data_IF_221820823870
#
_entry.id   IF_221820823870
#
_cell.length_a   1.000
_cell.length_b   1.000
_cell.length_c   1.000
_cell.angle_alpha   90.00
_cell.angle_beta   90.00
_cell.angle_gamma   90.00
#
_symmetry.space_group_name_H-M   'P 1'
#
loop_
_entity.id
_entity.type
_entity.pdbx_description
1 polymer ?
#
# COMPACT_ATOMS: atom_id res chain seq x y z
N UNK A 1 -10.64 -20.07 12.88
CA UNK A 1 -9.12 -19.77 12.94
C UNK A 1 -8.67 -19.24 11.92
N UNK A 2 -8.34 -18.04 11.15
CA UNK A 2 -7.94 -18.10 9.99
C UNK A 2 -6.35 -18.63 10.01
N UNK A 3 -6.14 -19.44 8.79
CA UNK A 3 -4.91 -20.41 8.18
C UNK A 3 -4.28 -19.28 7.55
N UNK A 4 -2.97 -19.62 7.35
CA UNK A 4 -1.78 -18.86 6.89
C UNK A 4 -0.95 -19.70 6.06
N UNK A 5 -0.97 -20.01 4.78
CA UNK A 5 0.52 -20.36 3.85
C UNK A 5 1.33 -19.09 3.66
N UNK A 6 2.16 -18.95 3.71
CA UNK A 6 3.38 -17.81 3.72
C UNK A 6 4.15 -18.27 2.83
N UNK A 7 5.25 -17.90 1.99
CA UNK A 7 5.69 -17.92 0.99
C UNK A 7 5.58 -18.95 0.15
N UNK A 8 3.92 -19.19 -0.57
CA UNK A 8 3.14 -19.96 -1.41
C UNK A 8 3.04 -18.72 -2.55
N UNK A 9 3.43 -19.31 -3.44
CA UNK A 9 3.08 -19.12 -4.70
C UNK A 9 1.71 -19.64 -5.32
N UNK A 10 0.92 -19.07 -6.08
CA UNK A 10 -0.11 -18.98 -6.77
C UNK A 10 0.21 -19.68 -7.78
N UNK A 11 0.06 -20.64 -8.84
CA UNK A 11 0.22 -20.69 -10.37
C UNK A 11 -0.76 -20.73 -11.37
N UNK A 12 -1.65 -20.99 -10.70
CA UNK A 12 -3.36 -21.71 -11.07
C UNK A 12 -4.15 -21.26 -10.38
N UNK A 13 -5.11 -20.97 -11.49
CA UNK A 13 -6.83 -20.94 -10.70
C UNK A 13 -7.75 -21.57 -11.55
N UNK A 14 -8.32 -22.79 -11.25
CA UNK A 14 -9.40 -22.93 -12.34
C UNK A 14 -10.60 -22.66 -11.49
N UNK A 15 -12.08 -22.13 -12.32
CA UNK A 15 -12.65 -22.23 -12.12
C UNK A 15 -14.32 -22.84 -12.98
N UNK A 16 -13.94 -23.93 -13.53
CA UNK A 16 -14.93 -23.93 -14.68
C UNK A 16 -15.39 -24.92 -13.63
N UNK A 17 -15.76 -25.73 -12.43
CA UNK A 17 -16.76 -26.43 -12.23
C UNK A 17 -17.33 -25.15 -10.81
N UNK A 18 -17.82 -26.02 -9.71
CA UNK A 18 -18.73 -25.92 -8.84
C UNK A 18 -18.14 -24.37 -7.84
N UNK A 19 -17.16 -24.56 -7.85
CA UNK A 19 -16.13 -24.59 -6.72
C UNK A 19 -14.45 -23.72 -7.67
N UNK A 20 -13.65 -23.42 -6.65
CA UNK A 20 -12.31 -22.83 -7.48
C UNK A 20 -11.16 -23.56 -7.02
N UNK A 21 -10.28 -24.49 -7.78
CA UNK A 21 -9.37 -24.90 -7.77
C UNK A 21 -7.97 -24.15 -7.78
N UNK A 22 -7.26 -23.81 -6.38
CA UNK A 22 -6.02 -23.37 -6.52
C UNK A 22 -5.00 -24.30 -6.72
N UNK A 23 -4.31 -24.03 -7.67
CA UNK A 23 -2.44 -24.58 -7.71
C UNK A 23 -1.71 -23.77 -7.09
N UNK A 24 -0.89 -24.03 -5.85
CA UNK A 24 0.11 -23.05 -5.82
C UNK A 24 1.67 -24.06 -5.72
N UNK A 25 2.59 -23.94 -5.15
CA UNK A 25 3.77 -23.78 -4.93
C UNK A 25 4.35 -23.39 -3.97
N UNK A 26 5.74 -23.61 -3.26
CA UNK A 26 6.43 -22.55 -2.64
C UNK A 26 6.99 -21.94 -2.98
N UNK A 27 7.20 -20.92 -2.81
CA UNK A 27 7.81 -19.37 -3.56
C UNK A 27 9.53 -19.51 -3.93
N UNK A 28 9.86 -20.82 -3.54
CA UNK A 28 11.23 -20.93 -3.73
C UNK A 28 11.77 -22.00 -4.78
N UNK A 29 10.23 -22.39 -5.07
CA UNK A 29 10.01 -23.70 -5.53
C UNK A 29 9.94 -25.17 -5.50
N UNK A 30 8.93 -25.99 -6.07
CA UNK A 30 9.11 -27.81 -4.84
C UNK A 30 7.40 -28.21 -6.16
N UNK A 31 7.01 -28.78 -5.33
CA UNK A 31 6.41 -29.74 -5.69
C UNK A 31 4.52 -28.76 -5.83
N UNK A 32 3.92 -29.14 -6.64
CA UNK A 32 2.44 -28.15 -6.66
C UNK A 32 1.37 -29.06 -6.22
N UNK A 33 1.00 -28.44 -5.22
CA UNK A 33 -0.60 -28.62 -4.57
C UNK A 33 -1.55 -28.02 -4.73
N UNK A 34 -3.08 -28.48 -4.98
CA UNK A 34 -4.02 -28.44 -5.40
C UNK A 34 -5.12 -28.29 -3.93
N UNK A 35 -5.44 -26.61 -3.45
CA UNK A 35 -6.56 -25.97 -2.93
C UNK A 35 -7.90 -25.90 -3.43
N UNK A 36 -9.04 -26.37 -2.56
CA UNK A 36 -10.35 -26.25 -3.17
C UNK A 36 -11.07 -25.23 -2.53
N UNK A 37 -11.52 -24.48 -2.78
CA UNK A 37 -12.58 -23.57 -2.65
C UNK A 37 -13.82 -23.31 -3.14
N UNK A 38 -15.12 -22.71 -2.25
CA UNK A 38 -15.73 -22.08 -3.04
C UNK A 38 -16.01 -21.12 -3.67
N UNK A 39 -15.07 -20.12 -3.25
CA UNK A 39 -14.55 -18.37 -3.67
C UNK A 39 -13.00 -18.42 -2.99
N UNK A 40 -12.77 -17.43 -4.28
CA UNK A 40 -11.37 -16.61 -4.28
C UNK A 40 -11.55 -15.64 -4.14
N UNK A 41 -11.07 -14.91 -3.18
CA UNK A 41 -10.68 -12.92 -3.25
C UNK A 41 -9.35 -12.55 -3.59
N UNK A 42 -9.14 -12.14 -4.30
CA UNK A 42 -7.71 -11.94 -5.34
C UNK A 42 -7.66 -10.15 -4.83
N UNK A 43 -6.85 -10.33 -4.02
CA UNK A 43 -5.91 -9.04 -3.01
C UNK A 43 -4.19 -9.12 -3.10
N UNK A 44 -4.09 -9.30 -4.35
CA UNK A 44 -2.72 -8.69 -4.49
C UNK A 44 -2.09 -7.99 -4.77
N UNK A 45 -2.64 -6.76 -4.28
CA UNK A 45 -2.28 -4.89 -4.59
C UNK A 45 -3.08 -4.14 -5.59
N UNK A 46 -2.72 -3.32 -5.62
CA UNK A 46 -3.69 -1.94 -6.92
C UNK A 46 -2.41 -2.08 -7.26
N UNK A 47 -3.20 -0.81 -8.46
CA UNK A 47 -2.22 -0.14 -9.57
C UNK A 47 -2.70 0.87 -9.87
N UNK A 48 -2.06 1.51 -10.44
CA UNK A 48 -2.44 3.22 -10.71
C UNK A 48 -3.08 2.95 -12.03
N UNK A 49 -4.41 3.68 -11.83
CA UNK A 49 -5.48 3.61 -13.27
C UNK A 49 -5.08 4.72 -13.93
N UNK A 50 -4.78 4.92 -15.25
CA UNK A 50 -4.38 5.57 -16.37
C UNK A 50 -5.00 5.98 -17.83
N UNK A 51 -5.74 4.27 -18.52
CA UNK A 51 -6.76 4.31 -19.04
C UNK A 51 -7.20 5.45 -19.63
N UNK A 52 -7.38 5.80 -21.11
CA UNK A 52 -8.20 6.81 -21.68
C UNK A 52 -7.64 8.59 -21.47
N UNK A 53 -6.27 8.37 -20.71
CA UNK A 53 -6.05 10.01 -20.24
C UNK A 53 -4.68 10.10 -21.62
N UNK A 54 -4.76 9.58 -22.23
CA UNK A 54 -3.93 9.29 -23.72
C UNK A 54 -2.03 10.12 -23.31
N UNK A 55 -2.12 9.84 -21.45
CA UNK A 55 -0.93 10.46 -21.56
C UNK A 55 0.35 10.47 -22.34
N UNK A 56 0.28 9.38 -23.28
CA UNK A 56 1.45 9.53 -24.62
C UNK A 56 1.52 10.39 -25.54
N UNK A 57 -0.05 10.95 -25.71
CA UNK A 57 -0.31 12.11 -26.90
C UNK A 57 0.56 13.35 -26.56
N UNK A 58 0.31 13.49 -24.99
CA UNK A 58 0.77 15.15 -24.36
C UNK A 58 2.06 14.75 -23.62
N UNK A 59 2.96 13.44 -24.13
CA UNK A 59 4.27 13.23 -23.55
C UNK A 59 4.78 13.05 -22.00
N UNK A 60 3.11 12.97 -21.48
CA UNK A 60 3.40 12.77 -19.67
C UNK A 60 4.41 11.44 -19.55
N UNK A 61 5.03 11.50 -18.47
CA UNK A 61 6.35 9.88 -18.51
C UNK A 61 5.57 10.06 -17.19
N UNK A 62 5.57 8.37 -17.58
CA UNK A 62 5.27 7.26 -16.75
C UNK A 62 6.17 6.47 -15.66
N UNK A 63 6.31 5.83 -14.73
CA UNK A 63 7.44 4.87 -14.23
C UNK A 63 6.94 3.23 -14.84
N UNK A 64 7.72 2.26 -14.72
CA UNK A 64 7.43 0.88 -15.24
C UNK A 64 6.46 0.36 -14.58
N UNK A 65 5.66 1.10 -13.80
CA UNK A 65 4.47 0.34 -12.81
C UNK A 65 3.15 1.16 -13.89
N UNK A 66 3.44 2.17 -14.55
CA UNK A 66 2.23 3.20 -14.96
C UNK A 66 2.38 4.61 -13.83
N UNK A 67 3.13 4.66 -12.75
CA UNK A 67 2.95 5.82 -12.12
C UNK A 67 3.16 6.96 -12.82
N UNK A 68 2.25 8.28 -12.87
CA UNK A 68 3.00 9.26 -13.33
C UNK A 68 3.79 10.26 -12.51
N UNK A 69 4.64 10.34 -13.16
CA UNK A 69 6.41 10.94 -12.15
C UNK A 69 5.87 11.79 -12.14
N UNK A 70 6.34 12.38 -10.59
CA UNK A 70 6.03 14.22 -10.42
C UNK A 70 7.26 14.68 -9.59
N UNK A 71 7.58 15.41 -9.79
CA UNK A 71 8.48 16.53 -8.88
C UNK A 71 7.82 16.85 -7.15
N UNK A 72 8.70 17.57 -6.43
CA UNK A 72 7.90 17.83 -4.80
C UNK A 72 6.48 18.97 -5.25
N UNK A 73 6.40 19.43 -6.23
CA UNK A 73 4.96 19.97 -5.92
C UNK A 73 4.06 19.34 -7.01
N UNK A 74 4.18 18.29 -7.33
CA UNK A 74 3.38 17.18 -7.95
C UNK A 74 3.38 18.05 -9.07
N UNK A 75 4.19 18.50 -9.56
CA UNK A 75 4.29 18.50 -11.53
C UNK A 75 4.57 17.66 -12.22
N UNK A 76 4.07 17.05 -12.90
CA UNK A 76 4.68 16.51 -14.10
C UNK A 76 5.91 16.99 -15.11
N UNK A 77 6.40 16.13 -15.83
CA UNK A 77 7.31 16.92 -17.04
C UNK A 77 6.35 17.80 -18.29
N UNK A 78 5.71 17.84 -18.07
CA UNK A 78 4.54 19.16 -18.56
C UNK A 78 3.80 19.90 -18.04
N UNK A 79 4.06 21.18 -18.78
CA UNK A 79 3.58 21.56 -18.27
C UNK A 79 2.46 22.35 -18.34
N UNK A 80 2.07 22.61 -16.88
CA UNK A 80 0.55 23.00 -16.03
C UNK A 80 -0.23 20.96 -16.22
N UNK A 81 0.45 20.11 -15.88
CA UNK A 81 -0.24 18.98 -15.78
C UNK A 81 0.49 18.47 -14.37
N UNK A 82 -0.59 17.83 -13.61
CA UNK A 82 -0.31 17.85 -11.78
C UNK A 82 -0.97 16.02 -11.90
N UNK A 83 -0.27 15.60 -10.69
CA UNK A 83 -0.92 14.41 -10.31
C UNK A 83 -0.71 13.93 -8.81
N UNK A 84 -1.54 13.18 -8.38
CA UNK A 84 -1.65 13.66 -7.08
C UNK A 84 -2.10 11.70 -6.63
N UNK A 85 -2.13 11.21 -5.57
CA UNK A 85 -2.43 10.55 -4.77
C UNK A 85 -1.79 8.86 -5.53
N UNK A 86 -2.81 7.57 -5.35
CA UNK A 86 -2.58 6.62 -6.31
C UNK A 86 -2.13 6.52 -7.25
N UNK A 87 -2.15 7.32 -8.02
CA UNK A 87 -1.41 7.34 -9.26
C UNK A 87 -0.17 7.56 -9.34
N UNK A 88 0.80 8.33 -8.58
CA UNK A 88 2.22 8.71 -8.56
C UNK A 88 2.77 8.29 -7.11
N UNK A 89 4.00 7.77 -7.26
CA UNK A 89 5.04 7.34 -6.24
C UNK A 89 4.25 7.37 -4.93
N UNK A 90 4.38 6.46 -3.91
CA UNK A 90 4.11 7.15 -2.51
C UNK A 90 2.75 5.66 -2.23
N UNK A 91 2.77 5.65 -0.93
CA UNK A 91 1.53 4.71 -0.04
C UNK A 91 0.25 5.13 -0.82
N UNK A 92 -0.47 4.21 -1.17
CA UNK A 92 -1.81 3.90 -1.96
C UNK A 92 -3.09 4.16 -0.91
N UNK A 93 -2.99 5.40 -0.09
CA UNK A 93 -4.22 5.52 0.99
C UNK A 93 -4.61 6.86 1.16
N UNK A 94 -6.27 6.52 1.24
CA UNK A 94 -6.94 7.96 1.21
C UNK A 94 -6.58 9.62 1.75
N UNK A 95 -6.45 9.41 3.20
CA UNK A 95 -5.70 10.35 3.57
C UNK A 95 -4.27 10.83 3.15
N UNK A 96 -3.80 9.96 2.36
CA UNK A 96 -2.51 10.79 2.07
C UNK A 96 -2.91 10.93 0.85
N UNK A 97 -3.92 10.91 -0.02
CA UNK A 97 -3.83 11.51 -1.59
C UNK A 97 -4.61 12.88 -1.47
N UNK A 98 -5.61 12.67 -0.23
CA UNK A 98 -6.24 14.07 0.31
C UNK A 98 -4.77 15.03 0.75
N UNK A 99 -3.83 14.55 1.54
CA UNK A 99 -3.14 15.99 1.93
C UNK A 99 -2.24 16.41 0.57
N UNK A 100 -2.06 15.67 -0.78
CA UNK A 100 -1.25 15.54 -1.72
C UNK A 100 -1.94 16.02 -2.59
N UNK A 101 -3.58 16.47 -2.55
CA UNK A 101 -4.42 17.75 -3.04
C UNK A 101 -4.00 19.01 -2.65
N UNK A 102 -4.53 18.96 -1.42
CA UNK A 102 -4.02 20.31 -0.50
C UNK A 102 -2.80 21.03 -0.65
N UNK A 103 -1.98 19.86 -0.25
CA UNK A 103 -0.45 20.73 -1.01
C UNK A 103 -0.32 20.70 -2.28
N UNK A 104 -0.99 20.02 -3.50
CA UNK A 104 -0.90 20.50 -5.01
C UNK A 104 -1.46 21.75 -5.04
N UNK A 105 -2.92 21.97 -4.65
CA UNK A 105 -3.45 23.53 -5.02
C UNK A 105 -2.44 24.60 -4.42
N UNK A 106 -2.49 24.32 -3.32
CA UNK A 106 -1.51 25.62 -2.17
C UNK A 106 -0.25 26.12 -3.12
N UNK A 107 0.68 24.90 -3.98
CA UNK A 107 1.92 25.14 -4.82
C UNK A 107 0.96 25.78 -6.05
N UNK A 108 -0.11 25.29 -6.56
CA UNK A 108 -0.42 25.92 -7.88
C UNK A 108 -1.18 27.49 -7.43
N UNK A 109 -0.76 27.39 -6.67
CA UNK A 109 -1.98 29.14 -5.58
C UNK A 109 -0.47 30.08 -5.31
N UNK A 110 0.68 29.35 -5.91
CA UNK A 110 2.09 30.23 -5.44
C UNK A 110 2.23 30.17 -3.56
N UNK A 111 1.59 29.15 -2.78
CA UNK A 111 1.33 29.00 -1.91
C UNK A 111 2.44 28.00 -1.11
N UNK A 112 2.72 28.00 0.08
CA UNK A 112 3.88 26.76 0.76
C UNK A 112 3.15 25.49 0.90
N UNK A 113 2.42 24.36 -0.42
CA UNK A 113 2.28 23.56 0.18
C UNK A 113 3.69 22.57 1.01
N UNK A 114 2.70 21.67 1.45
CA UNK A 114 3.98 20.69 1.72
C UNK A 114 3.47 18.88 2.72
N UNK A 115 4.34 17.78 2.26
CA UNK A 115 3.77 16.85 2.40
C UNK A 115 4.94 16.21 3.65
N UNK A 116 4.68 15.57 4.51
CA UNK A 116 5.83 14.27 4.88
C UNK A 116 5.47 13.23 5.00
N UNK A 117 5.98 12.24 4.22
CA UNK A 117 5.16 10.58 3.98
C UNK A 117 5.66 10.29 5.03
N UNK A 118 6.81 10.55 5.76
CA UNK A 118 7.21 9.69 7.10
C UNK A 118 6.26 10.03 8.37
N UNK A 119 5.11 10.95 8.04
CA UNK A 119 3.88 10.92 9.13
C UNK A 119 2.60 10.43 8.63
N UNK A 120 2.39 9.91 7.77
CA UNK A 120 1.40 9.35 7.33
C UNK A 120 1.48 8.02 8.01
N UNK A 121 -0.25 7.96 8.38
CA UNK A 121 -0.27 6.63 9.52
C UNK A 121 -0.88 5.60 8.01
N UNK A 122 -0.58 4.58 8.82
CA UNK A 122 -1.04 3.38 8.22
C UNK A 122 -1.90 2.51 9.06
N UNK A 123 -3.39 2.14 8.83
CA UNK A 123 -4.30 1.24 9.50
C UNK A 123 -4.58 -0.09 8.97
N UNK A 124 -4.77 -1.21 9.68
CA UNK A 124 -5.07 -2.73 9.44
C UNK A 124 -6.27 -2.95 10.08
N UNK A 125 -7.79 -2.50 9.89
CA UNK A 125 -9.35 -2.95 10.41
C UNK A 125 -9.45 -3.96 10.94
N UNK A 126 -8.60 -5.03 11.09
CA UNK A 126 -8.86 -6.40 12.15
C UNK A 126 -9.74 -5.92 13.85
N UNK A 127 -9.52 -7.13 14.21
CA UNK A 127 -9.81 -6.85 15.45
C UNK A 127 -8.98 -8.15 15.96
N UNK A 128 -7.62 -7.81 16.98
CA UNK A 128 -7.00 -6.29 16.83
C UNK A 128 -6.92 -5.54 15.49
N UNK A 129 -7.72 -4.07 16.19
CA UNK A 129 -6.84 -2.99 14.99
C UNK A 129 -5.24 -3.15 14.90
N UNK A 130 -5.19 -2.77 13.93
CA UNK A 130 -3.12 -2.48 13.96
C UNK A 130 -2.78 -0.78 13.28
N UNK A 131 -1.97 -0.32 13.74
CA UNK A 131 -1.57 0.96 13.21
C UNK A 131 -0.46 1.30 13.29
N UNK A 132 0.36 2.29 12.54
CA UNK A 132 1.75 2.48 12.73
C UNK A 132 1.89 3.76 11.68
N UNK A 133 2.63 4.57 11.72
CA UNK A 133 3.52 5.63 11.50
C UNK A 133 4.87 5.73 11.27
N UNK A 134 5.65 6.67 10.89
CA UNK A 134 7.17 6.85 11.03
C UNK A 134 7.74 5.74 10.39
N UNK A 135 9.34 5.32 11.03
CA UNK A 135 10.01 4.04 10.46
C UNK A 135 9.55 3.26 11.32
N UNK A 136 9.82 2.17 10.21
CA UNK A 136 9.95 0.59 11.25
C UNK A 136 11.16 0.71 11.77
N UNK A 137 11.63 -0.80 12.98
CA UNK A 137 13.08 -0.74 13.10
C UNK A 137 13.40 -1.56 12.28
N UNK A 138 12.82 -2.08 10.85
CA UNK A 138 14.27 -3.19 9.71
C UNK A 138 14.44 -1.70 8.89
N UNK A 139 13.57 -0.48 9.06
CA UNK A 139 14.13 0.73 7.91
C UNK A 139 15.08 1.35 8.72
N UNK A 140 15.56 1.23 10.32
CA UNK A 140 16.46 1.75 11.29
C UNK A 140 17.27 1.66 11.26
N UNK A 141 17.10 0.07 10.81
CA UNK A 141 18.55 -0.72 10.98
C UNK A 141 19.29 -0.86 9.48
N UNK A 142 18.47 -0.84 8.83
CA UNK A 142 19.02 -0.43 7.41
C UNK A 142 19.64 0.70 6.87
N UNK A 143 19.62 1.77 7.50
CA UNK A 143 19.45 3.07 7.23
C UNK A 143 20.75 3.43 8.23
N UNK A 144 21.35 2.62 9.16
CA UNK A 144 22.26 2.59 10.03
C UNK A 144 21.76 3.55 11.37
N UNK A 145 20.42 4.02 11.86
CA UNK A 145 20.34 4.79 12.83
C UNK A 145 20.14 4.02 14.08
N UNK A 146 21.12 4.58 14.94
CA UNK A 146 20.87 3.86 16.58
C UNK A 146 19.55 4.22 17.30
N UNK A 147 18.57 3.33 17.72
CA UNK A 147 17.49 3.36 18.21
C UNK A 147 17.58 2.79 19.26
N UNK A 148 16.55 3.34 20.10
CA UNK A 148 15.86 2.17 21.27
C UNK A 148 14.48 2.28 21.15
N UNK A 149 14.33 1.11 22.00
CA UNK A 149 12.85 0.05 22.07
C UNK A 149 12.08 0.23 23.55
N UNK A 150 10.60 0.85 23.37
CA UNK A 150 9.77 0.96 24.20
C UNK A 150 8.35 0.31 23.74
N UNK A 151 8.29 -1.13 24.74
CA UNK A 151 7.11 -1.88 24.44
C UNK A 151 5.83 -1.79 25.81
N UNK A 152 4.99 -1.70 26.02
CA UNK A 152 3.94 -1.84 26.88
C UNK A 152 2.78 -2.78 26.36
N UNK A 153 2.39 -3.88 27.07
CA UNK A 153 1.36 -4.56 26.67
C UNK A 153 0.07 -4.00 26.83
N UNK A 154 -0.89 -4.44 25.91
CA UNK A 154 -2.38 -3.97 26.51
C UNK A 154 -3.08 -4.57 27.53
N UNK A 155 -2.39 -6.02 28.08
CA UNK A 155 -2.63 -6.85 28.73
C UNK A 155 -2.47 -6.07 30.51
N UNK A 156 -1.37 -5.18 30.36
CA UNK A 156 -1.65 -3.93 31.26
C UNK A 156 -2.12 -2.95 31.53
N UNK A 157 -3.04 -2.65 30.25
CA UNK A 157 -3.94 -1.45 30.25
C UNK A 157 -5.05 -1.55 30.73
N UNK A 158 -5.39 -0.67 31.85
CA UNK A 158 -6.77 -0.84 32.64
C UNK A 158 -7.86 -1.14 32.10
N UNK A 159 -7.94 0.20 31.39
CA UNK A 159 -9.48 0.49 30.10
C UNK A 159 -9.47 -0.89 29.09
N UNK A 160 -8.35 -1.22 28.80
CA UNK A 160 -8.54 -2.50 28.25
C UNK A 160 -9.00 -3.83 28.60
N UNK A 161 -8.53 -4.14 29.81
CA UNK A 161 -8.62 -5.30 31.00
C UNK A 161 -10.06 -5.03 30.67
N UNK A 162 -10.85 -3.50 31.20
CA UNK A 162 -12.21 -3.41 31.75
C UNK A 162 -13.26 -3.66 30.50
N UNK A 163 -12.74 -3.66 29.12
CA UNK A 163 -13.66 -3.36 27.99
C UNK A 163 -13.23 -5.11 27.09
N UNK A 164 -12.44 -6.31 27.87
CA UNK A 164 -12.21 -7.39 27.23
C UNK A 164 -12.62 -8.30 27.20
N UNK A 165 -14.20 -8.04 27.43
CA UNK A 165 -15.58 -8.61 27.97
C UNK A 165 -16.14 -9.18 26.62
#
# INVERSE_FOLDING_TARGET
SMKFMLKTKVVGVDSSGDGVKLIVEPAEGGEQTTLEADIVLVSAGRTPFTSGLDLEKIGVETDKGGRILVNERFSTNVSGVYAIGDVIPGPMLAHKAEEDGVACVEFIAGKHGHVDYDKVPGVVYTHPEVASVGKTEEQLKKEGVSYNVGKFPFMANSRAKAIDT
#
